data_IF_875057115187
#
_entry.id   IF_875057115187
#
_cell.length_a   1.000
_cell.length_b   1.000
_cell.length_c   1.000
_cell.angle_alpha   90.00
_cell.angle_beta   90.00
_cell.angle_gamma   90.00
#
_symmetry.space_group_name_H-M   'P 1'
#
loop_
_entity.id
_entity.type
_entity.pdbx_description
1 polymer ?
#
# COMPACT_ATOMS: atom_id res chain seq x y z
N UNK A 1 16.68 -1.49 -1.00
CA UNK A 1 15.81 -0.85 -0.62
C UNK A 1 15.75 -0.73 0.60
N UNK A 2 16.27 -1.47 1.92
CA UNK A 2 16.01 -1.39 2.95
C UNK A 2 17.32 -0.19 3.26
N UNK A 3 18.51 -0.67 3.41
CA UNK A 3 19.70 1.12 3.38
C UNK A 3 19.17 2.15 2.98
N UNK A 4 18.36 2.67 2.28
CA UNK A 4 17.47 3.90 1.48
C UNK A 4 16.44 3.77 2.70
N UNK A 5 15.53 3.56 2.99
CA UNK A 5 14.44 3.51 3.92
C UNK A 5 15.34 4.17 5.24
N UNK A 6 16.18 2.95 5.41
CA UNK A 6 17.27 3.70 6.72
C UNK A 6 17.61 5.14 7.09
N UNK A 7 18.55 5.35 5.61
CA UNK A 7 18.68 6.82 5.60
C UNK A 7 17.37 7.85 5.30
N UNK A 8 16.51 7.65 4.60
CA UNK A 8 15.16 8.57 4.07
C UNK A 8 14.43 8.70 5.65
N UNK A 9 14.18 7.70 6.77
CA UNK A 9 12.89 7.70 7.28
C UNK A 9 13.93 7.84 8.85
N UNK A 10 15.84 7.45 8.95
CA UNK A 10 16.72 7.90 9.70
C UNK A 10 16.59 5.92 10.47
N UNK A 11 17.34 5.83 11.63
CA UNK A 11 17.82 4.30 12.05
C UNK A 11 16.92 4.11 13.01
N UNK A 12 16.14 4.51 14.06
CA UNK A 12 14.83 4.17 14.73
C UNK A 12 13.44 3.98 14.68
N UNK A 13 13.07 2.65 15.16
CA UNK A 13 11.92 2.27 15.26
C UNK A 13 10.88 2.39 13.90
N UNK A 14 11.94 1.73 12.95
CA UNK A 14 11.04 1.22 11.25
C UNK A 14 10.36 0.14 11.73
N UNK A 15 9.14 0.35 11.24
CA UNK A 15 8.18 -1.20 10.64
C UNK A 15 8.15 -1.18 9.07
N UNK A 16 8.49 -2.63 8.77
CA UNK A 16 8.63 -2.66 7.57
C UNK A 16 6.75 -3.66 7.42
N UNK A 17 5.93 -3.20 6.36
CA UNK A 17 4.77 -3.92 6.04
C UNK A 17 4.77 -3.98 4.52
N UNK A 18 4.27 -5.52 4.73
CA UNK A 18 3.60 -6.01 3.25
C UNK A 18 2.81 -6.71 3.96
N UNK A 19 2.18 -7.26 2.12
CA UNK A 19 0.62 -7.51 1.94
C UNK A 19 1.08 -9.35 2.33
N UNK A 20 0.64 -10.25 3.09
CA UNK A 20 0.88 -11.19 3.37
C UNK A 20 0.77 -12.46 2.08
N UNK A 21 0.11 -12.44 0.54
CA UNK A 21 0.50 -13.10 -0.19
C UNK A 21 -0.07 -12.02 -1.30
N UNK A 22 -0.05 -12.43 -2.73
CA UNK A 22 -0.77 -12.16 -4.00
C UNK A 22 -2.58 -13.07 -4.38
N UNK A 23 -2.51 -13.92 -3.06
CA UNK A 23 -3.83 -14.66 -2.80
C UNK A 23 -5.01 -13.81 -3.39
N UNK A 24 -6.17 -13.95 -4.11
CA UNK A 24 -7.42 -13.50 -4.53
C UNK A 24 -7.06 -12.20 -5.38
N UNK A 25 -5.82 -12.36 -5.95
CA UNK A 25 -5.42 -11.20 -7.04
C UNK A 25 -6.48 -11.45 -8.26
N UNK A 26 -7.13 -10.46 -8.66
CA UNK A 26 -8.28 -10.83 -9.87
C UNK A 26 -9.32 -11.32 -9.27
N UNK A 27 -9.78 -11.75 -8.18
CA UNK A 27 -10.99 -12.22 -8.07
C UNK A 27 -11.81 -11.69 -7.29
N UNK A 28 -13.41 -11.56 -7.37
CA UNK A 28 -14.14 -10.94 -6.27
C UNK A 28 -14.02 -10.99 -5.03
N UNK A 29 -13.52 -10.27 -3.95
CA UNK A 29 -13.47 -10.38 -2.81
C UNK A 29 -13.86 -9.41 -1.59
N UNK A 30 -14.97 -10.08 -0.45
CA UNK A 30 -15.45 -8.67 0.66
C UNK A 30 -13.98 -8.41 1.50
N UNK A 31 -14.42 -7.36 1.88
CA UNK A 31 -13.59 -6.59 2.82
C UNK A 31 -14.40 -7.14 4.18
N UNK A 32 -13.53 -7.45 5.14
CA UNK A 32 -13.77 -8.21 6.34
C UNK A 32 -13.19 -6.91 7.41
N UNK A 33 -12.08 -6.34 7.71
CA UNK A 33 -11.69 -5.35 8.59
C UNK A 33 -10.28 -4.56 7.74
N UNK A 34 -10.31 -2.70 8.06
CA UNK A 34 -9.61 -1.79 7.87
C UNK A 34 -8.92 -1.65 9.27
N UNK A 35 -7.81 -1.80 8.83
CA UNK A 35 -6.87 -1.18 10.36
C UNK A 35 -6.14 0.19 9.55
N UNK A 36 -6.15 1.90 10.16
CA UNK A 36 -5.41 2.48 9.63
C UNK A 36 -4.15 2.45 10.31
N UNK A 37 -3.25 2.52 10.16
CA UNK A 37 -1.56 3.45 10.46
C UNK A 37 -1.40 4.64 10.57
N UNK A 38 -1.43 5.34 11.83
CA UNK A 38 -0.96 6.73 11.80
C UNK A 38 0.43 6.80 11.77
N UNK A 39 1.12 7.50 10.88
CA UNK A 39 2.68 7.40 11.00
C UNK A 39 2.78 8.26 9.72
N UNK A 40 4.09 9.34 10.30
CA UNK A 40 4.47 10.83 9.81
C UNK A 40 5.19 10.92 8.70
N UNK A 41 5.78 9.62 8.41
CA UNK A 41 7.23 9.47 7.22
C UNK A 41 6.87 7.67 6.89
N UNK A 42 6.67 7.54 5.73
CA UNK A 42 7.01 6.34 5.06
C UNK A 42 8.01 6.42 3.69
N UNK A 43 8.33 5.21 3.06
CA UNK A 43 8.79 4.78 2.24
C UNK A 43 7.85 3.49 1.95
N UNK A 44 7.24 4.07 0.19
CA UNK A 44 7.29 2.57 -0.13
C UNK A 44 8.06 2.01 -1.39
N UNK A 45 8.12 0.31 -1.12
CA UNK A 45 9.07 -0.04 -1.71
C UNK A 45 8.05 -1.06 -2.66
N UNK A 46 9.22 -0.99 -4.08
CA UNK A 46 8.82 -1.94 -5.11
C UNK A 46 9.41 -3.15 -5.66
N UNK A 47 9.24 -4.09 -6.11
CA UNK A 47 9.75 -5.10 -6.60
C UNK A 47 10.44 -5.00 -7.54
N UNK A 48 9.64 -4.04 -9.01
CA UNK A 48 10.18 -3.59 -10.33
C UNK A 48 11.20 -2.52 -10.40
N UNK A 49 12.09 -2.84 -11.39
CA UNK A 49 13.10 -1.97 -11.27
C UNK A 49 12.75 -0.81 -11.59
N UNK A 50 13.12 0.58 -11.03
CA UNK A 50 13.43 1.86 -10.66
C UNK A 50 12.25 2.26 -12.15
N UNK A 51 12.84 2.83 -12.88
CA UNK A 51 12.78 4.05 -13.98
C UNK A 51 12.05 4.69 -14.09
N UNK A 52 10.46 3.74 -13.73
CA UNK A 52 8.89 4.70 -13.66
C UNK A 52 8.68 5.02 -11.96
N UNK A 53 9.24 4.54 -11.07
CA UNK A 53 9.12 4.72 -9.68
C UNK A 53 9.76 6.06 -9.13
N UNK A 54 10.62 6.47 -9.61
CA UNK A 54 11.45 7.83 -9.16
C UNK A 54 10.10 8.82 -9.41
N UNK A 55 9.05 8.94 -10.20
CA UNK A 55 8.10 9.99 -9.90
C UNK A 55 6.92 9.40 -8.61
N UNK A 56 6.79 8.66 -8.08
CA UNK A 56 6.29 8.54 -7.31
C UNK A 56 6.60 8.27 -5.96
N UNK A 57 8.27 8.02 -5.51
CA UNK A 57 8.32 7.94 -4.37
C UNK A 57 9.26 8.93 -4.17
N UNK A 58 9.21 10.36 -4.65
CA UNK A 58 10.05 11.43 -3.92
C UNK A 58 8.92 12.07 -2.93
N UNK A 59 8.62 11.67 -1.70
CA UNK A 59 8.22 12.25 -0.66
C UNK A 59 6.60 12.58 -1.08
N UNK A 60 5.38 11.78 -0.99
CA UNK A 60 4.33 11.72 -1.00
C UNK A 60 3.93 12.24 0.61
N UNK A 61 3.07 13.44 0.36
CA UNK A 61 2.56 14.69 1.29
C UNK A 61 1.75 14.02 1.59
N UNK A 62 1.60 13.29 3.55
CA UNK A 62 0.32 12.94 4.17
C UNK A 62 -0.15 11.84 3.12
N UNK A 63 0.56 10.58 3.38
CA UNK A 63 -0.31 9.47 2.61
C UNK A 63 -0.83 8.26 4.15
N UNK A 64 -1.64 7.80 4.21
CA UNK A 64 -2.48 7.10 5.06
C UNK A 64 -2.05 5.56 4.80
N UNK A 65 -1.79 4.69 5.63
CA UNK A 65 -1.49 3.61 5.28
C UNK A 65 -2.54 2.30 5.92
N UNK A 66 -3.55 1.62 5.43
CA UNK A 66 -4.43 0.72 5.64
C UNK A 66 -4.01 -0.61 5.23
N UNK A 67 -4.01 -1.73 6.13
CA UNK A 67 -4.11 -3.05 6.17
C UNK A 67 -5.46 -3.39 6.27
N UNK A 68 -5.92 -4.17 5.28
CA UNK A 68 -7.46 -4.46 4.86
C UNK A 68 -7.17 -6.35 5.02
N UNK A 69 -8.32 -6.58 5.76
CA UNK A 69 -8.57 -8.29 5.59
C UNK A 69 -9.54 -8.38 4.64
N UNK A 70 -8.97 -9.24 3.95
CA UNK A 70 -9.84 -10.05 2.76
C UNK A 70 -10.41 -11.35 3.17
N UNK A 71 -12.13 -11.56 2.53
CA UNK A 71 -12.23 -12.82 2.78
C UNK A 71 -13.16 -13.28 1.64
N UNK A 72 -13.09 -14.21 1.27
CA UNK A 72 -14.15 -15.19 0.33
C UNK A 72 -15.89 -14.75 0.81
N UNK A 73 -16.13 -14.06 -1.03
CA UNK A 73 -17.59 -13.56 -0.21
C UNK A 73 -18.61 -14.92 0.21
N UNK A 74 -18.08 -16.36 -0.48
CA UNK A 74 -19.36 -17.26 -0.06
C UNK A 74 -19.31 -17.72 1.17
N UNK A 75 -18.27 -18.27 1.63
CA UNK A 75 -17.71 -19.09 3.43
C UNK A 75 -17.08 -17.90 4.03
N UNK A 76 -16.51 -16.80 3.64
CA UNK A 76 -16.35 -16.01 4.89
C UNK A 76 -14.81 -16.22 5.30
N UNK A 77 -14.26 -17.16 4.50
CA UNK A 77 -12.76 -17.69 4.73
C UNK A 77 -11.44 -16.99 4.83
N UNK A 78 -10.90 -16.58 5.50
CA UNK A 78 -9.56 -15.47 5.71
C UNK A 78 -8.55 -15.85 3.99
N UNK A 79 -8.99 -14.77 2.75
CA UNK A 79 -8.05 -14.90 1.82
C UNK A 79 -6.64 -14.09 1.92
N UNK A 80 -6.70 -13.19 2.34
CA UNK A 80 -5.25 -12.55 2.58
C UNK A 80 -5.60 -10.98 3.04
N UNK A 81 -4.74 -11.03 3.50
CA UNK A 81 -4.15 -9.44 4.10
C UNK A 81 -3.33 -8.33 3.49
N UNK A 82 -3.67 -7.52 2.96
CA UNK A 82 -3.04 -6.75 1.66
C UNK A 82 -2.71 -5.49 2.44
N UNK A 83 -1.74 -4.66 2.70
CA UNK A 83 -1.40 -3.04 2.87
C UNK A 83 -1.19 -2.17 1.33
N UNK A 84 -2.62 -1.36 1.73
CA UNK A 84 -2.26 -0.27 0.87
C UNK A 84 -2.20 0.83 1.23
N UNK A 85 -1.58 1.96 0.38
CA UNK A 85 -1.15 3.43 0.48
C UNK A 85 -1.86 4.09 -0.04
N UNK A 86 -2.77 5.15 0.26
CA UNK A 86 -3.47 5.88 -0.01
C UNK A 86 -3.16 7.28 0.38
N UNK A 87 -2.86 7.73 -0.83
CA UNK A 87 -2.36 9.23 -0.47
C UNK A 87 -3.19 10.27 -1.40
N UNK A 88 -3.66 11.26 -0.63
CA UNK A 88 -4.49 12.22 -1.25
C UNK A 88 -4.28 13.33 -2.02
N UNK A 89 -4.27 12.93 -3.25
CA UNK A 89 -3.34 13.49 -4.56
C UNK A 89 -4.63 14.57 -4.79
N UNK A 90 -4.70 16.01 -4.71
CA UNK A 90 -5.57 16.67 -4.89
C UNK A 90 -5.37 17.31 -6.21
N UNK A 91 -6.12 16.20 -6.98
CA UNK A 91 -5.99 16.85 -8.84
C UNK A 91 -7.27 17.05 -8.47
N UNK A 92 -6.98 18.91 -9.27
CA UNK A 92 -7.75 19.71 -9.87
C UNK A 92 -8.46 19.21 -10.98
N UNK A 93 -9.66 18.86 -10.74
CA UNK A 93 -10.45 18.14 -12.50
C UNK A 93 -10.13 17.22 -13.34
N UNK A 94 -9.25 16.39 -12.56
CA UNK A 94 -9.46 14.85 -12.99
C UNK A 94 -9.46 13.00 -12.67
N UNK A 95 -10.71 12.94 -12.80
CA UNK A 95 -11.03 11.56 -12.07
C UNK A 95 -10.56 10.63 -12.66
N UNK A 96 -9.39 10.31 -12.13
CA UNK A 96 -8.87 8.93 -12.95
C UNK A 96 -8.98 7.69 -11.49
N UNK A 97 -9.84 6.97 -11.72
CA UNK A 97 -9.81 5.95 -10.91
C UNK A 97 -8.58 4.96 -11.79
N UNK A 98 -7.40 5.09 -10.93
CA UNK A 98 -6.48 3.85 -11.64
C UNK A 98 -6.81 2.56 -11.37
N UNK A 99 -7.49 1.90 -11.77
CA UNK A 99 -7.98 0.12 -11.98
C UNK A 99 -6.96 0.30 -12.12
N UNK A 100 -6.14 -0.32 -10.89
CA UNK A 100 -4.94 -1.69 -10.62
C UNK A 100 -5.46 -2.93 -11.18
N UNK A 101 -5.71 -3.24 -12.38
CA UNK A 101 -5.41 -4.30 -13.18
C UNK A 101 -3.78 -4.54 -12.97
N UNK A 102 -3.62 -6.02 -11.99
CA UNK A 102 -3.22 -7.41 -12.43
C UNK A 102 -3.39 -8.02 -13.25
#
# INVERSE_FOLDING_TARGET
MINFSKSALGKNKLLALTSKSTKGSGDELKIKKIKQFDVKKIVACHEIYLPFATYFCHSLPSSRIYSVDFVEPKSGAPVNTVVAVFTWIRRHGLQIMSRFRY
#
